data_IF_818091559271
#
_entry.id   IF_818091559271
#
_cell.length_a   1.000
_cell.length_b   1.000
_cell.length_c   1.000
_cell.angle_alpha   90.00
_cell.angle_beta   90.00
_cell.angle_gamma   90.00
#
_symmetry.space_group_name_H-M   'P 1'
#
loop_
_entity.id
_entity.type
_entity.pdbx_description
1 polymer ?
#
# COMPACT_ATOMS: atom_id res chain seq x y z
N UNK A 1 40.15 56.62 20.61
CA UNK A 1 39.86 54.88 21.08
C UNK A 1 39.24 54.39 19.71
N UNK A 2 39.52 53.00 20.08
CA UNK A 2 39.26 51.73 19.33
C UNK A 2 37.90 51.92 19.02
N UNK A 3 37.39 51.16 17.75
CA UNK A 3 36.09 50.85 17.69
C UNK A 3 35.49 49.38 18.76
N UNK A 4 36.23 49.05 19.16
CA UNK A 4 36.36 48.01 20.48
C UNK A 4 36.30 48.58 21.73
N UNK A 5 36.50 49.60 21.88
CA UNK A 5 36.29 50.22 23.20
C UNK A 5 34.35 50.81 23.28
N UNK A 6 34.52 50.79 22.35
CA UNK A 6 32.62 51.49 21.96
C UNK A 6 31.44 50.41 22.60
N UNK A 7 32.05 49.09 21.85
CA UNK A 7 31.20 47.78 21.93
C UNK A 7 31.25 47.17 23.42
N UNK A 8 32.63 47.33 24.04
CA UNK A 8 32.12 47.00 25.64
C UNK A 8 31.55 47.71 26.53
N UNK A 9 31.78 49.22 26.03
CA UNK A 9 30.63 50.06 27.12
C UNK A 9 29.32 49.76 26.90
N UNK A 10 28.64 49.27 25.55
CA UNK A 10 27.32 49.20 25.38
C UNK A 10 26.74 47.31 26.01
N UNK A 11 27.75 47.02 26.36
CA UNK A 11 27.53 45.60 27.25
C UNK A 11 27.66 45.33 28.69
N UNK A 12 28.31 46.40 29.07
CA UNK A 12 28.60 46.63 30.66
C UNK A 12 26.36 47.19 30.86
N UNK A 13 26.24 48.38 30.20
CA UNK A 13 25.32 49.29 30.37
C UNK A 13 24.34 48.60 30.57
N UNK A 14 24.28 47.08 29.59
CA UNK A 14 23.33 46.40 29.64
C UNK A 14 22.48 45.26 30.40
N UNK A 15 23.84 45.71 32.01
CA UNK A 15 23.90 44.40 32.51
C UNK A 15 23.42 45.13 34.13
N UNK A 16 22.78 46.10 34.60
CA UNK A 16 23.38 47.66 35.66
C UNK A 16 20.77 47.51 35.38
N UNK A 17 20.80 47.25 34.43
CA UNK A 17 18.92 47.96 34.73
C UNK A 17 17.67 46.92 35.19
N UNK A 18 18.15 45.87 35.41
CA UNK A 18 17.05 45.04 36.06
C UNK A 18 17.53 44.16 37.45
N UNK A 19 17.95 45.09 38.63
CA UNK A 19 18.03 44.81 39.42
C UNK A 19 17.64 46.47 40.22
N UNK A 20 16.18 46.47 40.33
CA UNK A 20 15.57 46.95 41.32
C UNK A 20 14.04 47.47 41.65
N UNK A 21 13.09 46.88 41.42
CA UNK A 21 12.08 46.78 41.54
C UNK A 21 11.45 46.37 43.04
N UNK A 22 11.64 46.65 43.87
CA UNK A 22 10.93 45.69 45.56
C UNK A 22 9.45 46.46 45.85
N UNK A 23 8.31 46.42 45.52
CA UNK A 23 7.31 47.28 46.13
C UNK A 23 6.61 46.28 47.38
N UNK A 24 5.79 46.44 48.28
CA UNK A 24 5.97 45.92 49.77
C UNK A 24 4.27 45.47 48.92
N UNK A 25 4.07 44.33 49.99
CA UNK A 25 2.99 42.90 50.34
C UNK A 25 2.40 44.29 50.95
N UNK A 26 0.83 44.28 50.87
CA UNK A 26 -0.08 43.91 51.44
C UNK A 26 -1.72 44.69 50.43
N UNK A 27 -2.58 43.82 50.81
CA UNK A 27 -3.93 43.92 50.21
C UNK A 27 -4.48 43.30 48.61
N UNK A 28 -4.45 42.21 48.85
CA UNK A 28 -5.70 41.39 48.26
C UNK A 28 -6.50 39.91 48.40
N UNK A 29 -7.33 39.87 49.22
CA UNK A 29 -8.16 39.04 49.75
C UNK A 29 -8.19 38.09 48.11
N UNK A 30 -7.62 36.42 48.67
CA UNK A 30 -8.77 34.88 48.61
C UNK A 30 -9.83 34.97 47.72
N UNK A 31 -8.87 34.08 46.44
CA UNK A 31 -9.83 33.17 45.32
C UNK A 31 -9.02 31.63 46.09
N UNK A 32 -9.60 30.79 46.40
CA UNK A 32 -9.12 30.11 46.89
C UNK A 32 -8.92 29.40 44.90
N UNK A 33 -7.39 28.71 44.75
CA UNK A 33 -6.87 27.88 43.86
C UNK A 33 -6.81 26.76 44.84
N UNK A 34 -7.34 25.62 44.48
CA UNK A 34 -6.86 23.89 44.69
C UNK A 34 -5.17 23.94 44.15
N UNK A 35 -4.74 23.51 44.45
CA UNK A 35 -3.39 22.88 43.52
C UNK A 35 -2.83 22.15 44.40
N UNK A 36 -3.53 20.76 43.89
CA UNK A 36 -2.97 19.50 43.94
C UNK A 36 -1.66 19.80 43.36
N UNK A 37 -0.95 19.78 44.17
CA UNK A 37 0.44 19.94 44.03
C UNK A 37 1.49 18.17 43.54
N UNK A 38 1.19 17.83 42.43
CA UNK A 38 2.14 16.44 42.33
C UNK A 38 3.27 16.62 42.29
N UNK A 39 3.46 16.23 43.51
CA UNK A 39 5.29 15.72 43.88
C UNK A 39 5.49 14.90 42.68
N UNK A 40 6.61 15.42 41.81
CA UNK A 40 7.71 14.78 40.85
C UNK A 40 8.75 14.45 41.57
N UNK A 41 8.36 13.39 42.75
CA UNK A 41 10.08 12.56 42.89
C UNK A 41 11.00 12.23 41.94
N UNK A 42 11.73 12.83 41.56
CA UNK A 42 12.92 12.47 40.77
C UNK A 42 14.41 11.88 41.37
N UNK A 43 13.76 10.44 41.56
CA UNK A 43 15.04 9.77 42.10
C UNK A 43 14.86 8.51 41.06
N UNK A 44 15.51 8.42 40.21
CA UNK A 44 15.52 7.66 38.98
C UNK A 44 17.26 7.16 39.19
N UNK A 45 17.70 5.97 40.05
CA UNK A 45 18.81 5.76 39.49
C UNK A 45 19.26 4.16 39.48
N UNK A 46 18.11 3.34 39.33
CA UNK A 46 18.24 1.82 39.41
C UNK A 46 16.94 1.32 38.45
N UNK A 47 17.19 0.19 37.69
CA UNK A 47 16.32 -0.60 37.19
C UNK A 47 14.97 -1.23 38.05
N UNK A 48 15.27 -1.16 39.36
CA UNK A 48 14.78 -1.49 40.08
C UNK A 48 13.98 -0.97 40.79
N UNK A 49 14.13 0.08 40.66
CA UNK A 49 12.93 1.55 41.21
C UNK A 49 11.08 1.62 39.90
N UNK A 50 12.24 1.13 38.86
CA UNK A 50 11.24 0.83 37.26
C UNK A 50 10.33 -0.56 37.39
N UNK A 51 10.89 -1.14 38.02
CA UNK A 51 10.39 -2.99 38.49
C UNK A 51 9.40 -2.81 39.65
N UNK A 52 9.23 -1.73 40.54
CA UNK A 52 8.18 -1.35 41.58
C UNK A 52 7.46 -0.46 40.97
N UNK A 53 7.52 0.21 39.74
CA UNK A 53 6.68 0.82 39.21
C UNK A 53 5.16 -0.34 38.18
N UNK A 54 5.81 -1.71 38.31
CA UNK A 54 5.19 -2.74 37.34
C UNK A 54 3.68 -3.11 38.42
N UNK A 55 4.09 -3.10 39.56
CA UNK A 55 3.09 -3.51 40.47
C UNK A 55 2.57 -1.98 41.19
N UNK A 56 2.86 -0.90 41.17
CA UNK A 56 2.25 -0.04 41.21
C UNK A 56 0.28 -0.15 40.57
N UNK A 57 -0.44 0.48 41.93
CA UNK A 57 -1.89 0.38 41.36
C UNK A 57 -1.86 1.49 40.52
N UNK A 58 -1.03 2.45 40.53
CA UNK A 58 -1.40 3.85 40.24
C UNK A 58 -0.81 3.70 38.28
N UNK A 59 -0.06 2.94 38.24
CA UNK A 59 0.63 2.88 36.93
C UNK A 59 -0.59 1.88 36.17
N UNK A 60 -1.13 0.69 36.61
CA UNK A 60 -2.03 -0.06 35.87
C UNK A 60 -3.27 0.73 35.76
N UNK A 61 -3.51 1.53 36.50
CA UNK A 61 -4.53 1.97 36.95
C UNK A 61 -5.05 3.46 36.14
N UNK A 62 -3.62 3.80 35.87
CA UNK A 62 -3.58 5.07 34.17
C UNK A 62 -3.10 4.29 32.87
N UNK A 63 -2.18 2.82 32.96
CA UNK A 63 -2.95 2.45 31.58
C UNK A 63 -4.30 1.45 31.28
N UNK A 64 -4.87 1.41 32.29
CA UNK A 64 -6.31 0.83 32.20
C UNK A 64 -7.23 2.11 31.68
N UNK A 65 -6.45 3.13 32.40
CA UNK A 65 -7.99 4.47 32.10
C UNK A 65 -7.19 4.79 30.61
N UNK A 66 -6.25 4.85 30.45
CA UNK A 66 -5.58 5.13 29.27
C UNK A 66 -6.22 4.05 28.11
N UNK A 67 -6.33 2.71 27.75
CA UNK A 67 -6.89 1.55 27.25
C UNK A 67 -8.68 1.71 27.92
N UNK A 68 -9.10 2.00 29.05
CA UNK A 68 -10.73 2.71 28.57
C UNK A 68 -10.93 4.00 27.46
N UNK A 69 -10.13 4.99 27.75
CA UNK A 69 -9.87 6.18 27.43
C UNK A 69 -9.83 6.08 25.51
N UNK A 70 -8.77 5.08 25.21
CA UNK A 70 -8.48 4.78 23.67
C UNK A 70 -10.12 3.71 23.18
N UNK A 71 -10.73 2.94 24.55
CA UNK A 71 -11.87 2.24 24.25
C UNK A 71 -13.44 3.35 24.02
N UNK A 72 -13.08 4.06 24.67
CA UNK A 72 -14.74 5.54 24.70
C UNK A 72 -14.40 6.22 23.33
N UNK A 73 -13.24 6.74 23.76
CA UNK A 73 -13.11 7.37 21.95
C UNK A 73 -13.08 6.74 21.13
N UNK A 74 -13.99 6.82 20.39
CA UNK A 74 -14.24 6.30 19.07
C UNK A 74 -13.20 6.16 17.93
N UNK A 75 -13.29 5.41 17.72
CA UNK A 75 -11.65 5.42 16.56
C UNK A 75 -12.12 6.31 15.20
N UNK A 76 -13.33 7.20 15.45
CA UNK A 76 -13.87 7.55 14.40
C UNK A 76 -14.18 9.23 14.99
N UNK A 77 -13.86 9.91 16.18
CA UNK A 77 -13.78 10.66 16.67
C UNK A 77 -13.49 12.20 15.67
N UNK A 78 -12.11 11.66 15.41
CA UNK A 78 -11.93 12.77 14.32
C UNK A 78 -12.52 12.55 12.99
N UNK A 79 -12.26 11.61 12.27
CA UNK A 79 -13.43 11.09 11.46
C UNK A 79 -14.89 11.84 11.25
N UNK A 80 -15.64 11.78 12.60
CA UNK A 80 -16.80 12.36 12.61
C UNK A 80 -16.73 13.75 12.07
N UNK A 81 -16.24 14.20 12.88
CA UNK A 81 -15.87 15.68 13.31
C UNK A 81 -15.74 16.58 11.70
N UNK A 82 -14.43 15.56 10.99
CA UNK A 82 -14.13 15.88 9.96
C UNK A 82 -15.08 15.43 8.98
N UNK A 83 -16.01 14.85 8.89
CA UNK A 83 -17.35 14.48 8.28
C UNK A 83 -18.56 15.62 8.57
N UNK A 84 -18.13 15.82 9.47
CA UNK A 84 -19.24 16.89 9.89
C UNK A 84 -19.30 18.22 9.31
N UNK A 85 -17.67 18.81 9.44
CA UNK A 85 -17.01 19.76 8.64
C UNK A 85 -16.98 19.85 7.19
N UNK A 86 -16.98 18.67 7.01
CA UNK A 86 -16.84 18.16 5.19
C UNK A 86 -18.26 18.61 4.49
N UNK A 87 -19.35 17.63 5.12
CA UNK A 87 -20.59 17.60 4.60
C UNK A 87 -21.44 19.38 5.27
N UNK A 88 -20.85 20.38 5.86
CA UNK A 88 -21.16 21.79 6.09
C UNK A 88 -20.16 22.51 5.12
N UNK A 89 -19.11 22.45 4.93
CA UNK A 89 -18.62 23.76 4.33
C UNK A 89 -18.57 22.98 2.11
N UNK A 90 -19.48 21.80 2.23
CA UNK A 90 -19.56 21.44 1.02
C UNK A 90 -20.14 22.17 0.41
N UNK A 91 -21.44 23.05 0.99
CA UNK A 91 -21.90 24.30 0.79
C UNK A 91 -21.32 25.35 -0.22
N UNK A 92 -20.12 25.54 0.59
CA UNK A 92 -19.38 26.79 0.19
C UNK A 92 -18.01 26.88 -1.35
N UNK A 93 -17.32 25.20 -1.07
CA UNK A 93 -16.55 24.87 -1.68
C UNK A 93 -16.34 23.25 -1.68
N UNK A 94 -17.21 22.88 -2.67
CA UNK A 94 -17.76 20.97 -2.40
C UNK A 94 -16.47 20.21 -3.37
N UNK A 95 -15.67 20.80 -3.73
CA UNK A 95 -13.99 20.31 -4.61
C UNK A 95 -12.99 19.90 -3.70
N UNK A 96 -12.79 20.39 -2.50
CA UNK A 96 -12.10 20.49 -1.42
C UNK A 96 -12.09 19.01 -1.18
N UNK A 97 -12.94 18.24 -0.71
CA UNK A 97 -12.94 16.75 -0.57
C UNK A 97 -12.43 16.08 -1.65
N UNK A 98 -12.12 16.42 -2.78
CA UNK A 98 -12.01 15.24 -3.76
C UNK A 98 -10.29 15.96 -3.63
N UNK A 99 -9.67 17.06 -3.62
CA UNK A 99 -8.27 17.51 -3.69
C UNK A 99 -8.02 17.32 -2.53
N UNK A 100 -7.94 17.12 -1.31
CA UNK A 100 -7.63 17.07 0.15
C UNK A 100 -8.14 15.92 0.93
N UNK A 101 -7.54 14.77 0.42
CA UNK A 101 -8.06 12.98 0.89
C UNK A 101 -7.50 13.44 2.57
N UNK A 102 -6.49 13.76 3.14
CA UNK A 102 -6.13 13.51 4.51
C UNK A 102 -7.15 14.40 5.25
N UNK A 103 -7.27 13.69 6.23
CA UNK A 103 -8.68 14.89 7.09
C UNK A 103 -7.72 16.09 7.99
N UNK A 104 -6.91 15.52 8.87
CA UNK A 104 -6.28 16.70 9.50
C UNK A 104 -5.72 18.10 8.27
N UNK A 105 -4.99 17.87 7.41
CA UNK A 105 -5.07 18.65 6.04
C UNK A 105 -6.49 19.11 5.04
N UNK A 106 -6.95 18.52 5.66
CA UNK A 106 -8.69 18.90 5.22
C UNK A 106 -9.13 20.10 6.35
N UNK A 107 -9.16 19.87 7.46
CA UNK A 107 -9.56 20.76 8.33
C UNK A 107 -8.53 21.93 8.76
N UNK A 108 -7.45 22.16 8.21
CA UNK A 108 -6.67 23.29 8.68
C UNK A 108 -7.07 23.71 7.57
N UNK A 109 -6.99 23.36 6.45
CA UNK A 109 -7.39 23.98 5.09
C UNK A 109 -8.50 24.80 5.09
N UNK A 110 -9.67 23.85 5.81
CA UNK A 110 -11.28 24.63 5.72
C UNK A 110 -11.21 26.32 6.82
N UNK A 111 -10.17 25.74 7.99
CA UNK A 111 -10.29 26.78 8.81
C UNK A 111 -9.74 28.30 8.58
N UNK A 112 -8.26 27.53 7.68
CA UNK A 112 -7.64 29.04 6.68
C UNK A 112 -7.97 29.40 5.49
N UNK A 113 -8.89 29.35 5.20
CA UNK A 113 -9.77 29.72 3.83
C UNK A 113 -11.10 30.34 4.64
N UNK A 114 -11.81 29.33 5.59
CA UNK A 114 -13.17 29.96 5.66
C UNK A 114 -13.87 30.42 4.23
N UNK A 115 -14.07 31.45 4.64
CA UNK A 115 -15.45 32.35 3.01
C UNK A 115 -14.88 32.83 2.21
N UNK A 116 -13.23 33.18 2.33
CA UNK A 116 -12.45 33.74 1.56
C UNK A 116 -11.23 32.80 0.28
N UNK A 117 -12.24 32.76 -0.53
CA UNK A 117 -11.25 32.14 -1.08
C UNK A 117 -10.02 32.66 -1.86
N UNK A 118 -9.87 34.10 -1.58
CA UNK A 118 -8.74 34.53 -2.39
C UNK A 118 -7.45 34.39 -1.75
N UNK A 119 -7.93 33.63 -0.51
CA UNK A 119 -6.46 33.71 0.42
C UNK A 119 -5.72 32.47 -0.01
N UNK A 120 -6.40 31.65 -0.75
CA UNK A 120 -5.45 30.36 -1.48
C UNK A 120 -4.12 30.98 -2.53
N UNK A 121 -4.09 32.37 -2.99
CA UNK A 121 -3.10 32.62 -3.90
C UNK A 121 -2.21 32.98 -3.05
N UNK A 122 -2.07 33.80 -2.04
CA UNK A 122 -0.53 34.29 -1.49
C UNK A 122 -0.06 33.81 0.04
N UNK A 123 -1.25 32.49 0.70
CA UNK A 123 -1.02 32.42 1.86
C UNK A 123 -0.15 31.37 2.00
N UNK A 124 0.95 32.26 3.32
CA UNK A 124 2.08 31.35 3.84
C UNK A 124 1.69 30.21 4.48
N UNK A 125 0.79 30.16 5.30
CA UNK A 125 0.14 29.41 6.39
C UNK A 125 -0.40 27.46 5.03
N UNK A 126 -0.90 28.11 4.24
CA UNK A 126 -1.46 27.12 3.40
C UNK A 126 -0.16 26.33 2.45
N UNK A 127 1.03 27.25 2.56
CA UNK A 127 2.51 26.39 2.25
C UNK A 127 2.83 25.52 2.86
N UNK A 128 2.66 25.76 4.42
CA UNK A 128 3.18 24.71 5.42
C UNK A 128 2.16 23.45 5.71
N UNK A 129 0.99 23.79 5.07
CA UNK A 129 -0.49 22.57 5.11
C UNK A 129 -0.39 21.39 3.64
N UNK A 130 -0.55 22.48 2.69
CA UNK A 130 -0.19 21.52 1.39
C UNK A 130 0.99 21.64 0.50
N UNK A 131 1.11 20.82 -0.18
CA UNK A 131 1.96 20.90 -1.38
C UNK A 131 1.85 21.88 -2.33
N UNK A 132 2.64 22.51 -2.92
CA UNK A 132 2.91 23.41 -3.61
C UNK A 132 1.45 23.13 -5.03
N UNK A 133 1.67 22.05 -5.54
CA UNK A 133 1.23 21.44 -6.56
C UNK A 133 -0.54 21.10 -6.28
N UNK A 134 -0.88 20.82 -4.76
CA UNK A 134 -1.90 21.09 -4.40
C UNK A 134 -2.74 22.07 -4.20
N UNK A 135 -2.09 23.07 -3.72
CA UNK A 135 -2.07 25.09 -3.55
C UNK A 135 -2.73 25.14 -5.30
N UNK A 136 -1.94 25.09 -6.17
CA UNK A 136 -2.36 25.01 -7.60
C UNK A 136 -3.52 24.80 -7.97
N UNK A 137 -3.78 23.61 -7.86
CA UNK A 137 -5.58 22.91 -8.33
C UNK A 137 -6.22 23.41 -7.16
N UNK A 138 -6.00 23.90 -6.18
CA UNK A 138 -7.23 24.14 -4.86
C UNK A 138 -7.48 25.48 -5.49
N UNK A 139 -6.00 26.43 -5.74
CA UNK A 139 -6.71 27.70 -6.30
C UNK A 139 -7.04 28.02 -7.60
N UNK A 140 -6.95 27.48 -8.76
CA UNK A 140 -7.64 27.04 -10.21
C UNK A 140 -9.01 26.78 -9.94
N UNK A 141 -9.45 25.59 -8.96
CA UNK A 141 -10.70 25.10 -8.71
C UNK A 141 -11.60 26.12 -8.15
N UNK A 142 -10.97 26.81 -6.96
CA UNK A 142 -11.34 28.39 -6.06
C UNK A 142 -11.83 28.96 -6.82
N UNK A 143 -10.99 29.26 -7.71
CA UNK A 143 -11.68 30.36 -8.99
C UNK A 143 -13.06 30.46 -9.40
N UNK A 144 -13.00 29.22 -10.32
CA UNK A 144 -14.17 28.69 -10.91
C UNK A 144 -15.36 27.71 -9.88
N UNK A 145 -15.47 27.93 -8.68
CA UNK A 145 -16.25 27.03 -7.67
C UNK A 145 -18.04 27.48 -7.83
N UNK A 146 -18.20 26.55 -7.55
CA UNK A 146 -19.57 26.87 -7.98
C UNK A 146 -20.50 27.45 -6.41
N UNK A 147 -20.09 26.76 -5.70
CA UNK A 147 -20.14 27.10 -3.82
C UNK A 147 -20.87 28.59 -3.68
N UNK A 148 -21.56 29.07 -2.32
CA UNK A 148 -21.99 29.58 -1.81
C UNK A 148 -21.38 30.04 -0.72
N UNK A 149 -21.48 31.39 -0.45
CA UNK A 149 -21.08 32.15 1.13
C UNK A 149 -21.92 31.48 2.23
N UNK A 150 -21.14 31.24 3.25
CA UNK A 150 -21.56 30.52 4.17
C UNK A 150 -22.24 31.76 5.10
N UNK A 151 -23.71 31.53 5.90
CA UNK A 151 -23.60 32.66 7.35
C UNK A 151 -22.55 32.78 7.92
N UNK A 152 -22.65 33.49 8.75
CA UNK A 152 -21.55 34.02 10.11
C UNK A 152 -21.86 32.85 10.83
N UNK A 153 -22.88 32.47 11.48
CA UNK A 153 -23.12 31.49 12.35
C UNK A 153 -22.35 30.20 11.71
N UNK A 154 -22.83 29.61 10.22
CA UNK A 154 -22.10 28.18 9.95
C UNK A 154 -20.92 28.60 10.25
N UNK A 155 -20.03 29.55 9.66
CA UNK A 155 -18.89 29.46 9.63
C UNK A 155 -18.31 29.14 11.23
N UNK A 156 -18.63 30.01 12.28
CA UNK A 156 -18.60 30.26 13.38
C UNK A 156 -18.67 28.80 13.75
N UNK A 157 -19.45 28.07 13.48
CA UNK A 157 -19.56 26.31 13.83
C UNK A 157 -18.77 25.95 13.38
N UNK A 158 -18.19 26.08 11.88
CA UNK A 158 -17.40 25.06 11.33
C UNK A 158 -15.63 25.44 11.60
N UNK A 159 -16.07 26.64 12.26
CA UNK A 159 -14.71 27.25 12.45
C UNK A 159 -14.15 26.82 14.39
N UNK A 160 -15.73 26.38 15.33
CA UNK A 160 -14.88 26.12 16.80
C UNK A 160 -14.95 24.43 16.40
N UNK A 161 -15.92 23.74 15.02
CA UNK A 161 -15.32 22.05 15.22
C UNK A 161 -14.02 22.09 14.39
N UNK A 162 -13.70 23.01 13.70
CA UNK A 162 -11.92 22.39 13.15
C UNK A 162 -10.87 22.67 14.36
N UNK A 163 -11.07 23.90 15.65
CA UNK A 163 -10.69 24.12 17.10
C UNK A 163 -10.49 22.65 17.57
N UNK A 164 -11.80 22.36 18.05
CA UNK A 164 -11.64 21.22 18.88
C UNK A 164 -11.17 20.10 18.07
N UNK A 165 -10.76 19.75 16.57
CA UNK A 165 -10.75 18.55 15.79
C UNK A 165 -8.65 18.46 16.15
N UNK A 166 -8.49 19.68 16.03
CA UNK A 166 -7.02 20.19 16.54
C UNK A 166 -6.54 19.76 18.04
N UNK A 167 -7.32 20.62 18.26
CA UNK A 167 -7.05 20.29 20.41
C UNK A 167 -7.04 19.05 20.73
N UNK A 168 -8.22 17.62 19.88
CA UNK A 168 -8.37 16.50 20.22
C UNK A 168 -7.17 15.84 19.44
N UNK A 169 -6.09 16.22 18.31
CA UNK A 169 -5.31 15.65 17.36
C UNK A 169 -3.67 16.11 18.41
N UNK A 170 -4.29 17.48 19.07
CA UNK A 170 -2.95 17.52 19.67
C UNK A 170 -2.52 16.67 21.27
N UNK A 171 -3.87 16.45 21.68
CA UNK A 171 -4.08 15.26 22.65
C UNK A 171 -3.37 14.22 22.07
N UNK A 172 -3.92 13.75 21.40
CA UNK A 172 -3.32 12.06 20.58
C UNK A 172 -2.01 12.22 20.99
N UNK A 173 -1.48 12.99 19.74
CA UNK A 173 0.12 13.18 19.82
C UNK A 173 0.46 13.09 21.45
N UNK A 174 0.18 14.15 22.32
CA UNK A 174 0.44 14.07 23.82
C UNK A 174 0.60 12.44 24.14
N UNK A 175 -0.84 11.67 24.07
CA UNK A 175 -0.82 10.68 24.30
C UNK A 175 0.60 9.70 23.92
N UNK A 176 0.30 9.98 22.31
CA UNK A 176 1.52 8.73 21.55
C UNK A 176 3.23 9.05 22.22
N UNK A 177 3.09 10.68 22.72
CA UNK A 177 4.50 10.40 23.37
C UNK A 177 4.76 10.15 24.72
N UNK A 178 3.76 9.52 25.39
CA UNK A 178 3.55 9.26 26.70
C UNK A 178 3.22 8.15 26.50
N UNK A 179 2.95 6.95 25.34
CA UNK A 179 3.04 5.60 24.95
C UNK A 179 4.40 5.08 24.77
N UNK A 180 5.18 6.32 24.05
CA UNK A 180 6.62 6.15 23.51
C UNK A 180 7.70 6.12 24.19
N UNK A 181 7.55 6.81 25.34
CA UNK A 181 8.37 7.06 26.37
C UNK A 181 8.35 5.35 27.38
N UNK A 182 7.18 4.65 26.72
CA UNK A 182 7.22 3.80 27.65
C UNK A 182 6.75 2.15 27.16
N UNK A 183 7.39 2.54 25.62
CA UNK A 183 7.00 1.16 24.84
C UNK A 183 7.70 -0.02 25.21
N UNK A 184 9.13 0.82 25.38
CA UNK A 184 10.30 -0.68 26.05
C UNK A 184 9.37 -1.21 26.82
N UNK A 185 8.97 -0.68 27.86
CA UNK A 185 7.95 -1.43 29.15
C UNK A 185 6.94 -2.29 28.79
N UNK A 186 6.20 -1.65 27.36
CA UNK A 186 4.82 -2.07 27.17
C UNK A 186 5.17 -3.26 26.37
N UNK A 187 5.54 -3.28 24.90
CA UNK A 187 6.14 -4.08 23.71
C UNK A 187 7.36 -3.88 23.65
N UNK A 188 8.13 -4.41 24.17
CA UNK A 188 9.92 -4.63 24.08
C UNK A 188 10.72 -5.42 22.73
N UNK A 189 9.46 -6.39 22.74
CA UNK A 189 9.88 -7.19 21.46
C UNK A 189 9.75 -6.16 19.74
N UNK A 190 8.39 -5.61 19.83
CA UNK A 190 8.01 -4.58 19.13
C UNK A 190 9.03 -3.46 18.67
N UNK A 191 9.28 -2.87 20.18
CA UNK A 191 9.70 -1.41 19.92
C UNK A 191 11.58 -1.76 19.35
N UNK A 192 12.17 -2.62 19.58
CA UNK A 192 13.54 -3.16 19.37
C UNK A 192 12.90 -3.58 17.86
N UNK A 193 12.49 -3.98 17.20
CA UNK A 193 12.69 -3.93 15.82
C UNK A 193 12.04 -2.98 14.82
N UNK A 194 11.16 -1.96 14.97
CA UNK A 194 10.39 -1.20 14.52
C UNK A 194 11.06 0.61 14.74
N UNK A 195 11.49 0.48 16.25
CA UNK A 195 11.58 1.86 16.77
C UNK A 195 10.43 1.92 17.69
N UNK A 196 10.14 2.85 18.68
CA UNK A 196 9.34 3.24 19.88
C UNK A 196 8.09 3.94 19.02
N UNK A 197 8.90 4.89 18.64
CA UNK A 197 7.46 5.86 17.67
C UNK A 197 6.65 5.12 17.31
N UNK A 198 7.33 4.32 16.04
CA UNK A 198 6.53 3.31 15.20
C UNK A 198 5.92 2.29 15.70
N UNK A 199 6.12 1.79 16.51
CA UNK A 199 5.10 0.97 17.46
C UNK A 199 4.23 1.42 18.12
N UNK A 200 4.28 2.28 18.72
CA UNK A 200 3.37 3.85 18.74
C UNK A 200 2.39 3.85 18.58
N UNK A 201 2.62 3.88 17.38
CA UNK A 201 1.73 4.67 15.99
C UNK A 201 1.07 3.05 15.40
N UNK A 202 1.62 2.43 15.28
CA UNK A 202 0.71 0.75 14.72
C UNK A 202 -0.06 0.37 16.00
N UNK A 203 0.23 0.53 17.48
CA UNK A 203 0.00 -0.25 18.53
C UNK A 203 -1.57 0.55 18.45
N UNK A 204 -1.56 2.02 18.75
CA UNK A 204 -2.60 3.00 18.71
C UNK A 204 -3.56 2.97 17.63
N UNK A 205 -2.96 2.60 16.18
CA UNK A 205 -4.05 2.51 15.36
C UNK A 205 -4.52 0.77 15.43
N UNK A 206 -4.36 -0.06 15.36
CA UNK A 206 -4.67 -1.59 16.10
C UNK A 206 -5.43 -1.35 17.52
N UNK A 207 -5.22 -0.04 18.22
CA UNK A 207 -5.98 -0.10 19.70
C UNK A 207 -5.68 -0.92 20.36
N UNK A 208 -4.39 -1.28 21.07
CA UNK A 208 -3.99 -2.05 21.96
C UNK A 208 -3.22 -3.11 21.50
N UNK A 209 -2.15 -3.52 22.11
CA UNK A 209 -1.53 -4.61 22.05
C UNK A 209 -2.19 -5.98 21.40
N UNK A 210 -3.39 -6.46 22.01
CA UNK A 210 -4.23 -7.16 22.16
C UNK A 210 -4.47 -7.33 20.79
N UNK A 211 -5.24 -6.21 20.49
CA UNK A 211 -5.80 -6.40 18.76
C UNK A 211 -4.88 -6.18 17.89
N UNK A 212 -3.57 -6.05 18.04
CA UNK A 212 -2.40 -6.09 17.28
C UNK A 212 -1.93 -7.21 17.21
N UNK A 213 -1.67 -8.03 18.02
CA UNK A 213 -1.38 -9.49 18.17
C UNK A 213 -2.40 -10.27 17.22
N UNK A 214 -3.94 -10.36 17.26
CA UNK A 214 -4.79 -10.67 16.68
C UNK A 214 -4.41 -10.43 15.05
N UNK A 215 -4.31 -9.50 14.87
CA UNK A 215 -4.29 -8.68 13.14
C UNK A 215 -3.17 -9.85 12.50
N UNK A 216 -3.75 -10.04 11.21
CA UNK A 216 -2.67 -10.83 10.54
C UNK A 216 -1.63 -9.84 9.97
N UNK A 217 -0.31 -10.13 9.32
CA UNK A 217 0.82 -9.65 9.18
C UNK A 217 0.17 -9.04 7.52
N UNK A 218 -0.18 -9.40 6.60
CA UNK A 218 -0.90 -8.06 6.25
C UNK A 218 -1.20 -6.98 6.12
N UNK A 219 -2.56 -7.12 7.08
CA UNK A 219 -2.90 -6.04 7.55
C UNK A 219 -2.09 -4.75 8.38
N UNK A 220 -1.19 -5.24 9.09
CA UNK A 220 0.03 -4.58 10.23
C UNK A 220 0.68 -3.97 9.05
N UNK A 221 0.97 -4.43 7.92
CA UNK A 221 2.09 -3.97 6.80
C UNK A 221 1.25 -2.46 6.42
N UNK A 222 -0.04 -2.49 6.13
CA UNK A 222 -0.87 -1.61 5.97
C UNK A 222 -1.59 -0.78 6.62
N UNK A 223 -1.12 -0.88 8.16
CA UNK A 223 -1.25 0.43 9.32
C UNK A 223 -0.88 1.61 9.15
N UNK A 224 -1.45 2.77 8.73
CA UNK A 224 -1.46 4.03 8.87
C UNK A 224 -0.71 4.33 7.04
N UNK A 225 -1.39 3.26 6.56
CA UNK A 225 -1.83 3.52 4.92
C UNK A 225 -2.96 4.83 4.23
N UNK A 226 -2.43 5.48 3.99
CA UNK A 226 -3.03 7.05 3.76
C UNK A 226 -3.84 6.52 2.26
N UNK A 227 -5.17 7.27 1.95
CA UNK A 227 -5.72 6.95 1.05
C UNK A 227 -5.14 7.58 -0.17
N UNK A 228 -5.27 7.28 -1.23
CA UNK A 228 -4.86 7.36 -2.73
C UNK A 228 -5.37 9.10 -3.07
N UNK A 229 -4.86 9.87 -2.62
CA UNK A 229 -4.95 11.01 -3.22
C UNK A 229 -4.32 11.05 -5.40
N UNK A 230 -5.45 11.36 -5.71
CA UNK A 230 -5.26 11.59 -7.11
C UNK A 230 -4.64 12.71 -7.98
N UNK A 231 -4.42 13.63 -6.60
CA UNK A 231 -3.73 14.78 -7.11
C UNK A 231 -2.11 14.66 -7.99
N UNK A 232 -2.52 15.78 -9.36
CA UNK A 232 -1.06 15.44 -10.26
C UNK A 232 -1.27 14.64 -11.28
N UNK A 233 -0.53 15.30 -12.39
CA UNK A 233 -0.47 14.88 -13.37
C UNK A 233 0.18 13.50 -13.58
N UNK A 234 1.28 12.84 -12.26
CA UNK A 234 1.73 11.65 -12.03
C UNK A 234 1.00 10.14 -11.92
N UNK A 235 1.65 9.53 -12.35
CA UNK A 235 1.32 7.96 -12.04
C UNK A 235 2.21 7.30 -10.98
N UNK A 236 3.16 8.07 -10.48
CA UNK A 236 4.36 7.64 -9.93
C UNK A 236 4.32 8.21 -8.23
N UNK A 237 3.22 9.33 -8.32
CA UNK A 237 3.51 9.76 -6.95
C UNK A 237 2.73 8.50 -6.02
N UNK A 238 1.93 8.16 -6.01
CA UNK A 238 1.04 7.06 -5.23
C UNK A 238 1.86 5.67 -5.17
N UNK A 239 2.44 5.74 -3.90
CA UNK A 239 3.00 4.34 -3.37
C UNK A 239 2.67 3.71 -3.13
N UNK A 240 1.61 2.58 -3.42
CA UNK A 240 0.48 1.64 -2.76
C UNK A 240 1.07 0.80 -1.77
N UNK A 241 0.17 0.52 -0.99
CA UNK A 241 0.56 -0.43 0.27
C UNK A 241 2.26 -0.30 1.47
N UNK A 242 1.89 1.43 1.44
CA UNK A 242 2.82 1.93 2.20
C UNK A 242 1.84 1.93 3.37
N UNK A 243 2.91 1.75 4.55
CA UNK A 243 2.51 2.37 5.85
C UNK A 243 3.23 2.77 7.22
N UNK A 244 2.95 3.02 8.11
CA UNK A 244 3.91 3.29 9.36
C UNK A 244 5.29 2.34 9.21
N UNK A 245 4.93 1.11 9.01
CA UNK A 245 6.24 0.47 8.63
C UNK A 245 6.88 0.71 7.46
N UNK A 246 6.26 1.21 6.60
CA UNK A 246 7.42 1.07 4.77
C UNK A 246 8.13 2.34 5.49
N UNK A 247 7.80 3.34 6.53
CA UNK A 247 8.67 4.65 6.93
C UNK A 247 8.80 3.96 8.00
N UNK A 248 9.35 3.18 8.31
CA UNK A 248 10.60 3.32 9.53
C UNK A 248 11.64 2.89 8.61
N UNK A 249 13.14 3.50 9.85
CA UNK A 249 14.07 3.49 9.53
C UNK A 249 15.17 1.91 9.03
N UNK A 250 14.67 1.30 9.41
CA UNK A 250 14.93 -0.05 9.23
C UNK A 250 14.09 -1.00 7.30
N UNK A 251 13.31 -0.05 7.39
CA UNK A 251 12.84 -0.72 5.93
C UNK A 251 13.64 0.92 5.06
N UNK A 252 13.56 2.19 5.22
CA UNK A 252 14.31 3.14 4.53
C UNK A 252 15.43 3.25 4.18
N UNK A 253 16.34 2.27 5.54
CA UNK A 253 17.51 2.13 5.06
C UNK A 253 18.17 1.28 3.64
N UNK A 254 16.85 0.21 3.41
CA UNK A 254 17.79 -0.30 1.72
C UNK A 254 17.26 0.39 1.01
N UNK A 255 17.64 0.00 -0.05
CA UNK A 255 17.43 0.40 -1.64
C UNK A 255 15.91 0.34 -2.21
N UNK A 256 15.34 1.17 -2.93
CA UNK A 256 13.95 1.57 -3.05
C UNK A 256 13.30 0.72 -3.33
N UNK A 257 14.08 -0.18 -4.60
CA UNK A 257 13.31 -1.58 -5.35
C UNK A 257 13.19 -2.94 -4.21
N UNK A 258 13.76 -2.74 -2.58
CA UNK A 258 13.68 -3.51 -1.72
C UNK A 258 12.40 -3.30 -0.88
N UNK A 259 12.26 -2.42 -0.57
CA UNK A 259 11.46 -1.50 0.53
C UNK A 259 10.11 -2.34 0.45
N UNK A 260 9.70 -2.84 -0.20
CA UNK A 260 7.95 -3.67 -0.84
C UNK A 260 8.16 -4.70 -0.55
N UNK A 261 9.16 -5.54 -0.16
CA UNK A 261 9.97 -6.77 0.00
C UNK A 261 10.32 -6.56 1.32
N UNK A 262 11.19 -6.10 2.39
CA UNK A 262 11.68 -5.61 3.58
C UNK A 262 10.19 -5.36 4.37
N UNK A 263 9.47 -4.51 3.99
CA UNK A 263 8.13 -3.81 4.68
C UNK A 263 7.36 -5.13 4.72
N UNK A 264 6.66 -5.82 3.92
CA UNK A 264 6.59 -7.61 4.28
C UNK A 264 6.70 -8.64 5.45
N UNK A 265 8.50 -8.71 4.99
CA UNK A 265 9.22 -9.66 6.19
C UNK A 265 9.08 -8.93 7.18
N UNK A 266 9.22 -7.49 7.65
CA UNK A 266 8.97 -6.67 8.58
C UNK A 266 8.15 -7.05 9.62
N UNK A 267 6.51 -6.18 9.13
CA UNK A 267 5.40 -6.56 9.25
C UNK A 267 5.19 -8.07 10.00
N UNK A 268 5.83 -8.70 9.06
CA UNK A 268 5.49 -10.58 9.29
C UNK A 268 6.29 -10.84 11.18
N UNK A 269 7.41 -10.35 10.78
CA UNK A 269 8.12 -10.40 12.18
C UNK A 269 7.56 -9.41 13.20
N UNK A 270 7.14 -8.23 12.99
CA UNK A 270 6.85 -7.53 14.23
C UNK A 270 5.24 -8.00 14.58
N UNK A 271 4.24 -8.95 13.26
CA UNK A 271 2.90 -9.82 14.18
C UNK A 271 3.26 -10.99 14.71
N UNK A 272 4.89 -11.35 15.29
CA UNK A 272 5.18 -12.02 15.67
C UNK A 272 5.64 -12.00 17.14
N UNK A 273 6.41 -10.64 16.68
CA UNK A 273 6.85 -9.96 18.62
C UNK A 273 5.62 -9.29 18.73
N UNK A 274 4.54 -8.68 18.30
CA UNK A 274 3.20 -8.28 18.90
C UNK A 274 2.51 -9.34 19.97
N UNK A 275 2.43 -10.56 19.35
CA UNK A 275 2.23 -11.63 19.92
C UNK A 275 2.68 -12.18 21.21
N UNK A 276 4.28 -12.39 20.72
CA UNK A 276 4.68 -12.65 22.17
C UNK A 276 4.93 -11.26 23.10
N UNK A 277 4.70 -10.00 23.38
CA UNK A 277 4.47 -9.11 24.04
C UNK A 277 2.91 -8.96 24.72
N UNK A 278 1.95 -9.54 23.68
CA UNK A 278 0.85 -9.54 24.36
C UNK A 278 0.83 -10.70 25.71
N UNK A 279 1.43 -11.62 25.49
CA UNK A 279 1.27 -12.73 26.61
C UNK A 279 2.42 -12.46 27.60
N UNK A 280 3.34 -10.94 27.14
CA UNK A 280 4.40 -10.99 28.11
C UNK A 280 5.64 -11.93 28.13
N UNK A 281 5.18 -12.90 27.69
CA UNK A 281 6.43 -14.46 27.65
C UNK A 281 8.32 -14.27 27.60
N UNK A 282 8.34 -12.61 27.00
CA UNK A 282 9.71 -12.12 26.96
C UNK A 282 9.52 -10.73 27.29
N UNK A 283 10.26 -10.03 28.49
CA UNK A 283 10.20 -8.94 28.97
C UNK A 283 11.53 -8.44 28.80
N UNK A 284 12.13 -9.28 28.44
CA UNK A 284 13.73 -9.07 28.54
C UNK A 284 14.16 -8.35 26.97
N UNK A 285 13.03 -8.71 26.31
CA UNK A 285 13.42 -8.38 24.50
C UNK A 285 14.40 -9.43 23.75
N UNK A 286 14.24 -10.36 24.47
CA UNK A 286 15.44 -11.61 23.80
C UNK A 286 15.15 -11.95 21.98
N UNK A 287 13.48 -12.33 22.48
CA UNK A 287 12.90 -12.78 21.13
C UNK A 287 13.11 -11.50 20.31
N UNK A 288 12.87 -9.86 20.53
CA UNK A 288 12.78 -9.32 19.64
C UNK A 288 14.22 -9.05 19.41
N UNK A 289 15.26 -9.31 19.74
CA UNK A 289 16.69 -9.03 19.40
C UNK A 289 16.80 -10.34 18.38
N UNK A 290 16.27 -11.79 18.11
CA UNK A 290 16.66 -12.80 17.37
C UNK A 290 15.85 -12.52 15.97
N UNK A 291 14.61 -11.84 16.62
CA UNK A 291 13.91 -11.58 15.07
C UNK A 291 14.23 -10.48 14.68
N UNK A 292 14.80 -9.39 14.63
CA UNK A 292 15.91 -8.41 14.52
C UNK A 292 16.98 -8.83 13.43
N UNK A 293 18.11 -9.71 14.06
CA UNK A 293 18.64 -10.04 13.56
C UNK A 293 18.64 -11.20 12.09
N UNK A 294 17.32 -11.68 12.42
CA UNK A 294 16.84 -12.51 11.08
C UNK A 294 16.30 -11.66 10.10
N UNK A 295 16.11 -10.84 10.38
CA UNK A 295 15.77 -9.33 9.35
C UNK A 295 16.76 -8.70 9.02
N UNK A 296 17.85 -8.42 9.46
CA UNK A 296 19.19 -7.50 9.31
C UNK A 296 20.00 -9.12 7.92
N UNK A 297 19.85 -10.19 8.57
CA UNK A 297 20.74 -11.18 8.05
C UNK A 297 19.77 -11.22 6.46
N UNK A 298 18.48 -11.34 6.48
CA UNK A 298 17.62 -11.33 4.97
C UNK A 298 18.05 -10.08 4.22
N UNK A 299 18.56 -9.12 4.57
CA UNK A 299 18.55 -7.76 4.17
C UNK A 299 20.10 -7.59 3.68
N UNK A 300 21.36 -8.12 4.24
CA UNK A 300 21.97 -8.35 3.59
C UNK A 300 22.11 -9.31 2.72
N UNK A 301 21.72 -10.42 2.42
CA UNK A 301 21.37 -11.54 1.93
C UNK A 301 20.60 -11.16 0.42
N UNK A 302 19.78 -10.26 0.46
CA UNK A 302 19.36 -9.43 -0.58
C UNK A 302 20.35 -8.34 -1.41
N UNK A 303 21.33 -7.91 -0.83
CA UNK A 303 21.97 -6.58 -1.55
C UNK A 303 23.00 -7.43 -1.97
N UNK A 304 23.42 -8.89 -1.75
CA UNK A 304 24.20 -9.48 -1.95
C UNK A 304 23.90 -9.84 -3.51
N UNK A 305 25.03 -9.57 -4.24
CA UNK A 305 24.57 -9.67 -5.79
C UNK A 305 24.84 -11.09 -6.15
N UNK A 306 24.14 -11.60 -7.16
CA UNK A 306 24.17 -12.94 -7.76
C UNK A 306 25.19 -13.02 -7.77
N UNK A 307 25.95 -14.78 -7.98
CA UNK A 307 26.57 -14.87 -8.30
C UNK A 307 27.26 -15.37 -9.79
N UNK A 308 28.15 -14.17 -10.78
CA UNK A 308 28.16 -14.16 -11.80
C UNK A 308 28.28 -15.39 -13.18
N UNK A 309 26.47 -15.43 -13.77
CA UNK A 309 26.83 -16.37 -14.68
C UNK A 309 27.95 -16.64 -14.94
N UNK A 310 28.61 -18.41 -15.04
CA UNK A 310 29.52 -18.66 -16.38
C UNK A 310 28.68 -18.53 -17.39
N UNK A 311 29.82 -18.42 -18.85
CA UNK A 311 29.30 -18.33 -19.91
C UNK A 311 29.03 -19.72 -20.03
N UNK A 312 27.91 -20.41 -20.48
CA UNK A 312 27.32 -21.76 -20.66
C UNK A 312 28.47 -21.97 -22.48
N UNK A 313 29.21 -22.52 -22.54
CA UNK A 313 29.80 -23.02 -23.81
C UNK A 313 28.41 -23.47 -24.67
N UNK A 314 28.34 -23.23 -25.98
CA UNK A 314 27.71 -23.88 -26.80
C UNK A 314 27.87 -25.47 -27.40
N UNK A 315 26.90 -25.92 -26.93
CA UNK A 315 26.67 -27.47 -27.19
C UNK A 315 27.57 -27.80 -28.80
N UNK A 316 28.28 -28.38 -28.52
CA UNK A 316 29.37 -28.98 -29.87
C UNK A 316 28.31 -28.97 -30.86
N UNK A 317 28.61 -28.70 -32.32
CA UNK A 317 27.61 -28.95 -33.16
C UNK A 317 28.26 -29.97 -34.22
N UNK A 318 27.44 -31.31 -33.26
CA UNK A 318 27.18 -32.64 -33.68
C UNK A 318 25.84 -32.80 -33.95
N UNK A 319 26.02 -33.55 -35.37
CA UNK A 319 24.87 -33.94 -36.21
C UNK A 319 24.43 -34.94 -35.55
N UNK A 320 23.67 -34.77 -34.22
CA UNK A 320 23.35 -36.18 -33.43
C UNK A 320 22.14 -37.37 -34.59
N UNK A 321 21.67 -38.04 -34.33
CA UNK A 321 20.78 -38.86 -35.46
C UNK A 321 19.45 -38.56 -34.95
N UNK A 322 18.97 -38.04 -36.48
CA UNK A 322 17.48 -37.53 -36.22
C UNK A 322 16.68 -38.73 -35.57
N UNK A 323 15.48 -38.61 -34.70
CA UNK A 323 14.63 -38.90 -34.25
C UNK A 323 13.63 -38.91 -35.07
N UNK A 324 13.39 -40.37 -35.66
CA UNK A 324 12.06 -40.68 -36.78
C UNK A 324 10.87 -40.95 -36.34
N UNK A 325 10.57 -40.49 -34.59
CA UNK A 325 9.21 -40.88 -34.14
C UNK A 325 7.82 -39.93 -34.50
N UNK A 326 7.22 -39.93 -35.32
CA UNK A 326 6.32 -39.43 -35.71
C UNK A 326 4.78 -39.06 -34.89
N UNK A 327 4.59 -38.81 -33.99
CA UNK A 327 3.94 -38.51 -32.80
C UNK A 327 2.53 -37.67 -32.83
N UNK A 328 1.39 -37.44 -32.79
CA UNK A 328 0.58 -36.67 -32.88
C UNK A 328 0.90 -35.14 -32.45
N UNK A 329 1.89 -35.11 -31.17
CA UNK A 329 2.24 -34.12 -30.91
C UNK A 329 3.63 -33.23 -31.70
N UNK A 330 4.32 -34.25 -32.21
CA UNK A 330 5.14 -34.02 -33.30
C UNK A 330 4.83 -33.30 -34.63
N UNK A 331 3.65 -34.28 -34.91
CA UNK A 331 2.77 -33.99 -36.35
C UNK A 331 2.45 -32.24 -36.19
N UNK A 332 1.85 -32.30 -35.36
CA UNK A 332 1.14 -30.76 -34.80
C UNK A 332 2.29 -29.79 -34.75
N UNK A 333 3.22 -29.94 -34.15
CA UNK A 333 4.89 -28.72 -34.24
C UNK A 333 4.64 -28.97 -35.77
N UNK A 334 5.17 -29.86 -36.11
CA UNK A 334 5.90 -29.54 -37.95
C UNK A 334 4.64 -28.93 -38.60
N UNK A 335 3.86 -29.24 -37.82
CA UNK A 335 2.58 -28.32 -38.80
C UNK A 335 2.17 -26.63 -38.72
N UNK A 336 2.34 -26.51 -37.37
CA UNK A 336 2.85 -25.20 -36.77
C UNK A 336 4.05 -24.58 -37.22
N UNK A 337 4.84 -24.91 -37.50
CA UNK A 337 6.72 -24.50 -37.59
C UNK A 337 6.65 -24.85 -39.24
N UNK A 338 6.34 -25.37 -39.76
CA UNK A 338 6.62 -26.15 -41.14
C UNK A 338 6.18 -24.70 -41.97
N UNK A 339 6.40 -24.97 -43.55
CA UNK A 339 6.04 -24.27 -44.63
C UNK A 339 4.46 -24.38 -44.57
N UNK A 340 4.02 -23.18 -44.85
CA UNK A 340 2.30 -23.33 -45.41
C UNK A 340 2.68 -23.83 -46.67
N UNK A 341 1.12 -24.20 -47.76
CA UNK A 341 1.12 -24.79 -48.74
C UNK A 341 1.23 -23.49 -49.61
N UNK A 342 0.55 -22.62 -48.97
CA UNK A 342 0.31 -20.86 -49.94
C UNK A 342 1.47 -20.58 -49.92
N UNK A 343 2.79 -20.51 -48.76
CA UNK A 343 3.89 -19.98 -49.08
C UNK A 343 5.03 -21.32 -49.96
N UNK A 344 4.77 -22.46 -49.53
CA UNK A 344 5.04 -23.97 -50.54
C UNK A 344 4.77 -23.13 -52.22
N UNK A 345 4.02 -22.58 -52.74
CA UNK A 345 3.26 -22.17 -54.00
C UNK A 345 4.08 -21.00 -54.09
N UNK A 346 3.97 -19.84 -53.41
CA UNK A 346 4.53 -18.59 -53.72
C UNK A 346 5.83 -18.81 -53.58
N UNK A 347 6.84 -19.94 -53.35
CA UNK A 347 8.10 -20.16 -53.28
C UNK A 347 8.14 -20.92 -54.62
N UNK A 348 7.67 -21.04 -55.42
CA UNK A 348 7.70 -22.04 -56.78
C UNK A 348 7.68 -20.60 -57.60
N UNK A 349 8.99 -20.96 -58.59
CA UNK A 349 8.86 -19.69 -59.83
C UNK A 349 8.44 -20.39 -60.98
N UNK A 350 8.05 -19.99 -61.93
CA UNK A 350 7.82 -20.28 -63.60
C UNK A 350 9.02 -19.91 -64.43
N UNK A 351 9.74 -20.61 -64.98
CA UNK A 351 10.52 -20.07 -65.57
C UNK A 351 10.08 -19.69 -66.93
N UNK A 352 10.33 -18.81 -67.38
CA UNK A 352 10.07 -18.05 -68.48
C UNK A 352 9.15 -16.79 -68.56
N UNK A 353 8.67 -16.68 -67.39
CA UNK A 353 7.57 -15.39 -67.18
C UNK A 353 7.41 -14.85 -66.13
N UNK A 354 6.91 -13.24 -66.73
CA UNK A 354 7.05 -12.15 -65.47
C UNK A 354 6.23 -12.58 -64.06
N UNK A 355 6.86 -12.36 -62.87
CA UNK A 355 5.83 -12.19 -61.68
C UNK A 355 5.27 -10.82 -61.56
N UNK A 356 3.44 -10.96 -61.15
CA UNK A 356 3.48 -10.03 -59.92
C UNK A 356 3.85 -10.23 -59.14
N UNK A 357 4.20 -8.91 -58.92
CA UNK A 357 4.92 -7.97 -57.64
C UNK A 357 4.10 -7.54 -57.07
N UNK A 358 3.35 -7.92 -55.79
CA UNK A 358 2.67 -7.42 -54.92
C UNK A 358 3.96 -6.19 -53.91
N UNK A 359 3.38 -4.88 -53.90
CA UNK A 359 3.89 -4.20 -53.07
C UNK A 359 3.39 -4.16 -52.13
N UNK A 360 4.14 -4.03 -50.70
CA UNK A 360 3.72 -3.62 -49.68
C UNK A 360 4.64 -2.51 -48.69
N UNK A 361 4.75 -1.11 -48.91
CA UNK A 361 5.57 -0.16 -47.91
C UNK A 361 7.04 -0.12 -48.47
N UNK A 362 7.35 -0.49 -49.79
CA UNK A 362 8.67 -0.40 -50.38
C UNK A 362 9.14 -1.56 -50.46
N UNK A 363 8.88 -2.52 -50.14
CA UNK A 363 9.44 -3.75 -50.63
C UNK A 363 8.49 -4.90 -51.38
N UNK A 364 8.81 -5.22 -53.09
CA UNK A 364 8.34 -5.86 -53.72
C UNK A 364 8.32 -7.72 -53.04
N UNK A 365 7.33 -7.96 -52.94
CA UNK A 365 7.27 -9.53 -52.75
C UNK A 365 6.74 -9.92 -54.01
N UNK A 366 7.50 -11.20 -54.30
CA UNK A 366 7.01 -12.33 -55.86
C UNK A 366 6.02 -13.23 -54.91
N UNK A 367 4.73 -13.09 -55.72
CA UNK A 367 3.58 -14.38 -55.19
C UNK A 367 4.36 -15.78 -55.83
N UNK A 368 5.16 -15.48 -56.93
CA UNK A 368 5.29 -16.85 -57.42
C UNK A 368 4.14 -17.06 -58.48
N UNK A 369 4.21 -18.59 -57.83
CA UNK A 369 2.73 -19.10 -58.59
C UNK A 369 1.65 -18.76 -57.72
N UNK A 370 1.16 -17.94 -56.30
CA UNK A 370 0.34 -17.69 -55.87
C UNK A 370 -0.55 -16.75 -56.74
N UNK A 371 -1.62 -17.31 -57.13
CA UNK A 371 -2.38 -16.56 -58.03
C UNK A 371 -2.44 -16.60 -59.34
N UNK A 372 -1.68 -17.43 -60.26
CA UNK A 372 -1.59 -17.51 -61.70
C UNK A 372 -2.87 -18.01 -62.17
N UNK A 373 -3.37 -18.53 -61.58
CA UNK A 373 -4.58 -19.05 -62.26
C UNK A 373 -5.58 -18.78 -62.63
N UNK A 374 -5.91 -17.62 -63.28
CA UNK A 374 -6.59 -17.01 -64.58
C UNK A 374 -7.79 -16.01 -63.82
N UNK A 375 -8.47 -16.15 -62.60
CA UNK A 375 -9.45 -15.49 -62.01
C UNK A 375 -9.27 -14.08 -61.19
N UNK A 376 -8.40 -13.43 -61.28
CA UNK A 376 -8.01 -12.37 -60.07
C UNK A 376 -8.20 -12.90 -58.42
N UNK A 377 -8.64 -13.83 -58.33
CA UNK A 377 -8.84 -14.35 -56.99
C UNK A 377 -8.35 -15.16 -56.16
N UNK A 378 -7.23 -15.20 -55.44
CA UNK A 378 -6.31 -15.73 -54.89
C UNK A 378 -6.74 -16.90 -53.68
N UNK A 379 -7.66 -17.12 -53.91
CA UNK A 379 -8.20 -18.31 -53.03
C UNK A 379 -8.66 -19.36 -53.15
N UNK A 380 -7.63 -20.04 -53.88
CA UNK A 380 -7.62 -21.56 -54.23
C UNK A 380 -6.36 -22.20 -52.92
N UNK A 381 -5.73 -21.53 -52.06
CA UNK A 381 -4.71 -22.35 -51.19
C UNK A 381 -5.95 -22.33 -50.03
N UNK A 382 -6.54 -23.05 -49.11
CA UNK A 382 -7.08 -23.10 -48.42
C UNK A 382 -5.69 -22.73 -46.52
N UNK A 383 -6.16 -21.37 -46.25
CA UNK A 383 -5.30 -20.59 -44.75
C UNK A 383 -4.95 -22.04 -43.51
N UNK A 384 -4.57 -22.22 -43.71
CA UNK A 384 -3.76 -23.46 -42.12
C UNK A 384 -4.04 -22.67 -40.85
N UNK A 385 -5.13 -23.18 -40.26
CA UNK A 385 -5.52 -22.80 -39.11
C UNK A 385 -4.07 -22.55 -37.95
N UNK A 386 -3.70 -24.15 -38.11
CA UNK A 386 -3.06 -24.72 -37.64
C UNK A 386 -1.32 -23.49 -37.06
N UNK A 387 -1.30 -22.37 -38.52
CA UNK A 387 -0.04 -21.56 -38.48
C UNK A 387 -0.64 -19.72 -38.42
N UNK A 388 -1.74 -20.26 -37.63
CA UNK A 388 -2.17 -18.82 -36.91
C UNK A 388 -1.35 -18.68 -35.70
N UNK A 389 -1.02 -17.24 -35.46
CA UNK A 389 -0.08 -16.99 -34.21
C UNK A 389 -0.90 -17.03 -32.81
N UNK A 390 -0.23 -17.80 -32.13
CA UNK A 390 -1.05 -17.66 -30.92
C UNK A 390 -0.05 -16.95 -29.03
N UNK A 391 -1.05 -16.40 -28.62
CA UNK A 391 -0.25 -15.41 -27.93
C UNK A 391 0.45 -16.92 -26.79
N UNK A 392 1.41 -16.70 -26.27
CA UNK A 392 2.42 -17.75 -25.29
C UNK A 392 1.45 -17.72 -23.96
N UNK A 393 1.17 -19.41 -23.46
CA UNK A 393 0.79 -19.28 -22.02
C UNK A 393 1.05 -17.97 -21.39
N UNK A 394 1.85 -17.47 -20.87
CA UNK A 394 2.53 -16.45 -19.55
C UNK A 394 1.39 -15.24 -20.52
N UNK A 395 1.10 -14.89 -22.00
CA UNK A 395 0.40 -13.45 -22.32
C UNK A 395 -0.78 -13.33 -21.89
N UNK A 396 -1.85 -15.26 -22.34
CA UNK A 396 -2.70 -15.34 -22.51
C UNK A 396 -3.18 -15.10 -20.99
N UNK A 397 -1.98 -15.52 -19.56
CA UNK A 397 -2.72 -15.63 -18.41
C UNK A 397 -2.60 -13.77 -17.85
N UNK A 398 -1.83 -12.97 -18.55
CA UNK A 398 -1.70 -12.06 -18.23
C UNK A 398 -2.95 -10.86 -18.57
N UNK A 399 -3.14 -11.30 -19.76
CA UNK A 399 -4.38 -10.85 -20.65
C UNK A 399 -5.69 -11.33 -19.92
N UNK A 400 -5.95 -12.59 -19.69
CA UNK A 400 -7.12 -12.80 -18.64
C UNK A 400 -6.87 -12.27 -17.57
N UNK A 401 -5.96 -12.10 -16.69
CA UNK A 401 -5.99 -11.54 -15.46
C UNK A 401 -6.49 -9.99 -15.74
N UNK A 402 -6.16 -9.03 -16.83
CA UNK A 402 -6.73 -7.58 -16.91
C UNK A 402 -7.90 -7.81 -17.50
N UNK A 403 -8.43 -8.53 -17.88
CA UNK A 403 -10.13 -8.48 -18.36
C UNK A 403 -10.84 -8.71 -17.00
N UNK A 404 -10.27 -9.83 -16.08
CA UNK A 404 -10.94 -10.01 -14.76
C UNK A 404 -11.08 -8.34 -13.85
N UNK A 405 -9.82 -7.47 -14.04
CA UNK A 405 -9.82 -6.20 -13.30
C UNK A 405 -10.20 -5.19 -13.36
N UNK A 406 -10.80 -4.91 -14.87
CA UNK A 406 -11.16 -3.73 -15.40
C UNK A 406 -12.72 -3.99 -15.72
N UNK A 407 -13.76 -3.61 -15.00
CA UNK A 407 -15.02 -3.13 -15.11
C UNK A 407 -16.11 -2.70 -13.99
N UNK A 408 -16.59 -1.86 -14.23
CA UNK A 408 -17.65 -0.66 -14.29
C UNK A 408 -17.66 0.47 -13.54
N UNK A 409 -18.77 1.40 -13.59
CA UNK A 409 -18.87 2.60 -13.57
C UNK A 409 -18.84 3.01 -11.97
N UNK A 410 -18.15 4.60 -11.94
CA UNK A 410 -18.38 5.88 -10.95
C UNK A 410 -19.07 5.47 -9.49
N UNK A 411 -20.44 4.05 -9.31
CA UNK A 411 -20.40 3.85 -8.19
C UNK A 411 -19.50 2.62 -7.01
N UNK A 412 -18.64 1.70 -7.65
CA UNK A 412 -18.18 1.21 -7.07
C UNK A 412 -16.79 1.52 -6.48
N UNK A 413 -16.56 2.99 -6.80
CA UNK A 413 -15.09 3.77 -6.16
C UNK A 413 -15.47 3.72 -4.33
N UNK A 414 -16.00 3.87 -4.13
CA UNK A 414 -16.84 4.82 -2.78
C UNK A 414 -17.34 3.24 -2.25
N UNK A 415 -17.32 2.52 -2.22
CA UNK A 415 -17.84 1.07 -1.58
C UNK A 415 -17.72 -0.10 -2.17
N UNK A 416 -15.94 -0.58 -1.81
CA UNK A 416 -15.69 -1.15 -1.62
C UNK A 416 -15.71 -2.40 -0.69
N UNK A 417 -17.48 -2.31 -0.34
CA UNK A 417 -17.59 -3.99 0.56
C UNK A 417 -17.78 -5.17 -0.08
N UNK A 418 -17.07 -6.39 0.18
CA UNK A 418 -16.54 -7.45 -0.25
C UNK A 418 -17.93 -8.33 -0.80
N UNK A 419 -19.15 -8.15 -1.43
CA UNK A 419 -20.27 -8.83 -1.72
C UNK A 419 -20.27 -9.13 -3.08
N UNK A 420 -19.78 -7.55 -3.91
CA UNK A 420 -20.29 -7.14 -5.04
C UNK A 420 -19.61 -8.16 -5.90
N UNK A 421 -20.81 -8.65 -6.89
CA UNK A 421 -20.77 -9.29 -8.50
C UNK A 421 -19.82 -8.40 -9.14
N UNK A 422 -19.02 -8.85 -9.89
CA UNK A 422 -18.56 -8.12 -10.88
C UNK A 422 -18.75 -8.62 -12.50
N UNK A 423 -19.23 -7.53 -12.88
CA UNK A 423 -20.35 -8.31 -14.39
C UNK A 423 -18.87 -7.77 -15.66
N UNK A 424 -18.64 -9.13 -16.39
CA UNK A 424 -17.59 -8.76 -17.34
C UNK A 424 -17.34 -8.72 -18.71
N UNK A 425 -17.05 -7.80 -19.20
CA UNK A 425 -17.75 -7.95 -21.14
C UNK A 425 -16.39 -8.76 -21.57
N UNK A 426 -17.07 -9.79 -22.37
CA UNK A 426 -16.11 -10.63 -23.19
C UNK A 426 -16.05 -10.05 -24.69
N UNK A 427 -15.26 -9.87 -25.15
CA UNK A 427 -15.14 -9.43 -26.62
C UNK A 427 -16.37 -10.45 -27.90
N UNK A 428 -16.41 -12.26 -26.90
CA UNK A 428 -17.00 -13.43 -27.55
C UNK A 428 -18.43 -14.03 -27.55
N UNK A 429 -18.82 -13.07 -26.30
CA UNK A 429 -20.03 -14.12 -25.81
C UNK A 429 -20.84 -12.57 -25.11
N UNK A 430 -20.69 -11.21 -25.15
CA UNK A 430 -21.26 -10.43 -24.06
C UNK A 430 -21.67 -10.83 -22.69
N UNK A 431 -22.57 -9.81 -22.27
CA UNK A 431 -22.96 -9.54 -20.65
C UNK A 431 -22.42 -11.32 -20.33
N UNK A 432 -21.55 -11.01 -19.64
CA UNK A 432 -21.83 -12.50 -18.23
C UNK A 432 -21.66 -12.04 -16.64
N UNK A 433 -22.69 -12.68 -16.20
CA UNK A 433 -22.77 -12.41 -14.71
C UNK A 433 -21.97 -13.71 -13.97
N UNK A 434 -20.42 -12.99 -13.83
CA UNK A 434 -19.58 -13.91 -13.08
C UNK A 434 -20.00 -14.05 -11.69
N UNK A 435 -20.81 -14.89 -11.22
CA UNK A 435 -21.09 -15.71 -9.85
C UNK A 435 -19.45 -16.54 -9.10
N UNK A 436 -18.87 -15.52 -8.30
CA UNK A 436 -17.53 -16.54 -7.79
C UNK A 436 -18.04 -17.56 -6.77
N UNK A 437 -19.21 -17.62 -6.18
CA UNK A 437 -19.74 -18.70 -5.44
C UNK A 437 -20.45 -19.61 -6.36
N UNK A 438 -20.86 -19.45 -7.30
CA UNK A 438 -21.20 -20.74 -8.73
C UNK A 438 -19.92 -21.63 -9.11
N UNK A 439 -18.40 -20.79 -8.88
CA UNK A 439 -17.35 -22.07 -9.53
C UNK A 439 -16.76 -22.54 -7.98
N UNK A 440 -17.57 -22.08 -6.85
CA UNK A 440 -16.68 -22.87 -5.52
C UNK A 440 -17.71 -24.38 -5.50
N UNK A 441 -19.15 -23.90 -5.52
CA UNK A 441 -20.49 -24.85 -5.75
C UNK A 441 -20.09 -26.04 -6.54
N UNK A 442 -19.44 -25.84 -8.12
CA UNK A 442 -18.96 -26.64 -9.35
C UNK A 442 -17.67 -27.15 -8.34
N UNK A 443 -16.72 -26.77 -7.90
CA UNK A 443 -15.50 -27.43 -7.30
C UNK A 443 -15.98 -28.08 -5.94
N UNK A 444 -16.68 -27.60 -5.24
CA UNK A 444 -17.36 -28.69 -4.13
C UNK A 444 -17.97 -29.81 -4.83
N UNK A 445 -18.71 -29.71 -5.67
CA UNK A 445 -19.57 -30.87 -6.14
C UNK A 445 -18.76 -32.32 -6.63
N UNK A 446 -17.66 -31.57 -7.52
CA UNK A 446 -16.47 -32.52 -7.86
C UNK A 446 -15.71 -33.10 -6.73
N UNK A 447 -15.32 -31.88 -5.74
CA UNK A 447 -14.73 -32.88 -4.84
C UNK A 447 -15.28 -33.70 -4.05
N UNK A 448 -16.68 -33.29 -3.80
CA UNK A 448 -17.91 -34.29 -2.63
C UNK A 448 -18.35 -35.68 -3.89
N UNK A 449 -17.93 -36.08 -5.17
CA UNK A 449 -17.56 -36.81 -6.43
C UNK A 449 -16.38 -37.82 -5.94
N UNK A 450 -15.28 -37.33 -5.83
CA UNK A 450 -14.07 -38.26 -6.07
C UNK A 450 -14.21 -38.22 -3.86
N UNK A 451 -14.27 -37.47 -3.01
CA UNK A 451 -13.80 -37.74 -1.85
C UNK A 451 -14.65 -37.40 -0.37
N UNK A 452 -16.11 -37.73 -0.80
CA UNK A 452 -17.48 -37.93 0.17
C UNK A 452 -16.70 -39.13 0.73
N UNK A 453 -17.74 -38.77 2.28
CA UNK A 453 -17.45 -39.82 3.46
C UNK A 453 -18.16 -41.02 3.24
N UNK A 454 -18.76 -41.39 1.98
CA UNK A 454 -19.24 -42.41 1.66
C UNK A 454 -18.51 -42.99 0.35
N UNK A 455 -17.76 -42.44 -0.01
CA UNK A 455 -16.75 -43.22 -1.32
C UNK A 455 -15.83 -44.35 -0.78
N UNK A 456 -16.42 -45.48 -0.87
CA UNK A 456 -14.99 -46.50 -0.92
C UNK A 456 -14.49 -46.52 -1.70
N UNK A 457 -13.27 -46.34 -1.54
CA UNK A 457 -11.95 -46.66 -2.82
C UNK A 457 -11.67 -48.43 -3.04
N UNK A 458 -12.02 -49.15 -3.36
CA UNK A 458 -11.94 -50.11 -4.53
C UNK A 458 -10.61 -50.55 -4.80
N UNK A 459 -9.87 -51.36 -4.26
CA UNK A 459 -8.15 -51.98 -4.42
C UNK A 459 -8.57 -53.10 -5.84
N UNK A 460 -8.55 -52.45 -6.94
CA UNK A 460 -8.75 -53.67 -7.82
C UNK A 460 -7.55 -54.48 -7.93
N UNK A 461 -7.64 -55.62 -7.94
CA UNK A 461 -6.57 -57.03 -8.19
C UNK A 461 -6.16 -57.12 -9.06
N UNK A 462 -4.67 -57.19 -9.69
CA UNK A 462 -4.66 -57.23 -10.69
C UNK A 462 -4.04 -59.05 -10.78
N UNK A 463 -4.72 -59.42 -11.93
CA UNK A 463 -4.85 -60.89 -12.61
C UNK A 463 -3.08 -61.28 -13.18
N UNK A 464 -2.58 -62.28 -12.41
CA UNK A 464 -1.60 -62.23 -13.24
C UNK A 464 -1.41 -63.25 -13.88
N UNK A 465 -1.45 -63.03 -15.33
CA UNK A 465 -1.54 -64.11 -15.98
C UNK A 465 -1.03 -64.83 -15.81
N UNK A 466 -1.00 -66.16 -15.95
CA UNK A 466 -0.41 -67.87 -15.18
C UNK A 466 -0.02 -67.59 -16.70
N UNK A 467 1.45 -67.89 -16.48
CA UNK A 467 2.46 -69.25 -17.62
C UNK A 467 1.82 -70.10 -17.57
N UNK A 468 1.73 -70.67 -18.51
CA UNK A 468 1.42 -72.37 -18.66
C UNK A 468 2.41 -72.44 -19.92
N UNK A 469 3.19 -72.98 -19.08
CA UNK A 469 4.00 -74.32 -19.57
C UNK A 469 3.23 -75.75 -19.60
N UNK A 470 2.55 -76.49 -20.89
CA UNK A 470 3.32 -77.64 -21.25
C UNK A 470 3.38 -77.33 -22.93
#
# INVERSE_FOLDING_TARGET
MSLADELLADLEEAAEEEEDNLIDEDDLETIEEVQEEMQVDVNAESVKSIAKLWDSKQFSEILHKIDEYVKKQPKNSEDIIHKFIRDKYSKRFPELESLVPNALDYIRTVKELGNNLDKCKNNENLQQILTNATIMVVSVTASTTQGQQLTNEELERIEEACDMALELNQSKHRIYEYVESRMSFIAPNLSIIVGASTAAKIMGIAGGLTNLSKMPACNVMLLGAQRKSLSGFSSTSVLPHTGYIYHSDIVQSLPSDLHRKAARLVASKCTLAARVDSFHESPEGKVGYDLKEEIERKFDKWQEPPPVKQVKPLPAPLDGQRKKRGGRRYRKMKERLGLTEIRKQANRMSFGEIEEDAYQEDLGFSLGHLGKSGSGRVRQAQVNEATKARISKTLQRTLQKQSVVYGGKSTIRDRSSGTASSVAFTPLQGLEIVNPQAAEKKVAEANQKYFSSMAEFLKVKHEKNGTMTQ
#
